data_IF_195217385729
#
_entry.id   IF_195217385729
#
_cell.length_a   1.000
_cell.length_b   1.000
_cell.length_c   1.000
_cell.angle_alpha   90.00
_cell.angle_beta   90.00
_cell.angle_gamma   90.00
#
_symmetry.space_group_name_H-M   'P 1'
#
loop_
_entity.id
_entity.type
_entity.pdbx_description
1 polymer ?
#
# COMPACT_ATOMS: atom_id res chain seq x y z
N UNK A 1 38.15 0.62 -20.38
CA UNK A 1 36.64 -0.62 -19.77
C UNK A 1 35.76 0.19 -18.88
N UNK A 2 36.21 0.65 -17.61
CA UNK A 2 34.47 1.17 -16.92
C UNK A 2 34.15 2.61 -17.64
N UNK A 3 34.35 3.40 -19.28
CA UNK A 3 33.97 4.39 -19.76
C UNK A 3 32.79 3.91 -20.95
N UNK A 4 33.27 2.67 -21.65
CA UNK A 4 32.13 1.97 -22.39
C UNK A 4 31.19 1.18 -21.64
N UNK A 5 31.44 0.93 -20.45
CA UNK A 5 30.24 0.24 -19.75
C UNK A 5 29.04 1.12 -19.64
N UNK A 6 29.84 2.69 -19.00
CA UNK A 6 29.39 3.68 -18.64
C UNK A 6 28.20 4.05 -19.80
N UNK A 7 28.64 4.33 -21.13
CA UNK A 7 28.26 4.72 -22.08
C UNK A 7 27.23 3.77 -22.48
N UNK A 8 27.07 2.77 -22.51
CA UNK A 8 26.73 1.63 -22.88
C UNK A 8 25.29 1.84 -21.80
N UNK A 9 25.42 1.76 -20.88
CA UNK A 9 24.34 2.24 -19.41
C UNK A 9 23.72 3.45 -19.80
N UNK A 10 24.25 4.18 -20.06
CA UNK A 10 23.35 5.38 -20.63
C UNK A 10 22.45 5.56 -21.57
N UNK A 11 23.47 4.98 -22.52
CA UNK A 11 22.05 4.36 -23.96
C UNK A 11 21.02 3.32 -23.12
N UNK A 12 21.05 2.55 -22.51
CA UNK A 12 20.35 2.00 -21.93
C UNK A 12 19.27 2.71 -21.35
N UNK A 13 19.40 3.51 -20.42
CA UNK A 13 18.36 4.10 -19.28
C UNK A 13 18.01 5.38 -20.48
N UNK A 14 18.38 6.00 -21.59
CA UNK A 14 17.67 6.78 -22.51
C UNK A 14 16.87 5.95 -23.34
N UNK A 15 17.17 4.78 -23.54
CA UNK A 15 15.93 4.02 -24.42
C UNK A 15 14.95 3.78 -23.30
N UNK A 16 15.06 3.32 -21.83
CA UNK A 16 13.87 2.78 -21.32
C UNK A 16 13.44 4.20 -20.84
N UNK A 17 14.36 5.43 -21.39
CA UNK A 17 13.18 6.57 -20.38
C UNK A 17 12.30 7.12 -21.54
N UNK A 18 12.75 6.91 -22.33
CA UNK A 18 12.07 6.99 -24.29
C UNK A 18 11.16 6.14 -24.50
N UNK A 19 11.16 4.95 -23.64
CA UNK A 19 10.29 4.19 -24.32
C UNK A 19 8.45 4.44 -23.66
N UNK A 20 7.50 4.81 -24.83
CA UNK A 20 6.15 4.71 -24.54
C UNK A 20 5.79 4.13 -23.98
N UNK A 21 6.05 2.62 -23.68
CA UNK A 21 5.64 1.56 -23.19
C UNK A 21 5.38 1.61 -21.49
N UNK A 22 4.04 1.91 -20.86
CA UNK A 22 3.61 1.84 -19.68
C UNK A 22 3.94 -0.07 -19.03
N UNK A 23 5.10 0.01 -18.70
CA UNK A 23 5.68 -1.55 -18.32
C UNK A 23 4.69 -2.05 -17.24
N UNK A 24 4.01 -1.35 -16.21
CA UNK A 24 3.41 -1.58 -15.04
C UNK A 24 1.99 -1.83 -15.60
N UNK A 25 1.74 -1.04 -16.74
CA UNK A 25 0.00 -1.25 -17.34
C UNK A 25 0.00 -2.69 -18.26
N UNK A 26 1.19 -2.43 -19.00
CA UNK A 26 1.06 -3.71 -19.67
C UNK A 26 1.38 -4.99 -18.80
N UNK A 27 1.73 -4.83 -17.52
CA UNK A 27 1.75 -6.15 -16.51
C UNK A 27 -0.10 -6.19 -16.28
N UNK A 28 -0.29 -5.24 -15.99
CA UNK A 28 -1.88 -5.16 -15.34
C UNK A 28 -2.47 -5.70 -15.97
N UNK A 29 -2.75 -5.66 -17.44
CA UNK A 29 -3.64 -5.83 -18.42
C UNK A 29 -3.46 -7.41 -18.77
N UNK A 30 -2.01 -7.58 -18.69
CA UNK A 30 -2.00 -9.14 -18.90
C UNK A 30 -2.40 -9.94 -17.47
N UNK A 31 -3.11 -9.26 -16.62
CA UNK A 31 -3.45 -10.17 -15.29
C UNK A 31 -4.90 -10.21 -15.44
N UNK A 32 -5.40 -9.35 -16.33
CA UNK A 32 -6.83 -9.44 -16.26
C UNK A 32 -7.53 -10.75 -17.54
N UNK A 33 -8.12 -11.56 -16.67
CA UNK A 33 -8.77 -12.92 -17.62
C UNK A 33 -9.93 -11.99 -18.43
N UNK A 34 -10.30 -13.41 -19.71
CA UNK A 34 -11.60 -12.71 -20.07
C UNK A 34 -12.86 -12.76 -19.31
N UNK A 35 -12.96 -13.54 -18.12
CA UNK A 35 -13.77 -12.69 -17.30
C UNK A 35 -14.05 -11.57 -17.07
N UNK A 36 -13.17 -10.59 -16.96
CA UNK A 36 -13.07 -8.91 -16.83
C UNK A 36 -12.57 -9.39 -15.59
N UNK A 37 -12.05 -10.12 -15.08
CA UNK A 37 -11.47 -10.09 -13.27
C UNK A 37 -9.89 -9.91 -13.61
N UNK A 38 -9.13 -9.42 -12.69
CA UNK A 38 -7.82 -9.96 -12.58
C UNK A 38 -7.51 -11.43 -11.76
N UNK A 39 -6.13 -11.93 -12.15
CA UNK A 39 -5.80 -12.81 -11.73
C UNK A 39 -4.75 -13.03 -11.04
N UNK A 40 -4.11 -13.51 -9.61
CA UNK A 40 -2.88 -13.73 -9.41
C UNK A 40 -2.73 -14.98 -9.16
N UNK A 41 -1.55 -15.58 -10.11
CA UNK A 41 -1.98 -17.13 -10.50
C UNK A 41 -0.22 -17.72 -8.83
N UNK A 42 -1.29 -18.35 -8.52
CA UNK A 42 0.11 -19.18 -7.11
C UNK A 42 0.33 -20.40 -7.13
N UNK A 43 1.20 -20.95 -7.71
CA UNK A 43 1.79 -22.22 -7.94
C UNK A 43 2.18 -22.97 -6.86
N UNK A 44 1.60 -23.70 -6.03
CA UNK A 44 1.75 -24.41 -4.64
C UNK A 44 2.00 -25.79 -4.85
N UNK A 45 2.48 -26.50 -6.09
CA UNK A 45 2.72 -27.65 -6.43
C UNK A 45 4.23 -27.71 -6.12
N UNK A 46 5.43 -26.51 -5.88
CA UNK A 46 6.47 -26.84 -5.70
C UNK A 46 7.01 -26.73 -4.22
N UNK A 47 5.98 -26.32 -3.25
CA UNK A 47 6.54 -25.42 -1.93
C UNK A 47 5.16 -25.90 -0.95
N UNK A 48 5.39 -26.20 0.33
CA UNK A 48 4.98 -26.28 1.34
C UNK A 48 3.64 -25.03 1.28
N UNK A 49 2.29 -25.68 1.20
CA UNK A 49 1.11 -23.87 1.37
C UNK A 49 0.91 -23.34 2.58
N UNK A 50 1.66 -24.49 3.93
CA UNK A 50 1.03 -24.24 4.67
C UNK A 50 2.26 -24.07 6.08
N UNK A 51 2.19 -23.59 7.21
CA UNK A 51 3.12 -23.19 8.08
C UNK A 51 3.78 -24.49 9.11
N UNK A 52 4.37 -25.31 8.82
CA UNK A 52 5.02 -25.85 9.61
C UNK A 52 4.75 -25.34 11.30
N UNK A 53 4.91 -24.33 11.89
CA UNK A 53 5.17 -23.56 12.91
C UNK A 53 3.88 -23.29 13.76
N UNK A 54 2.57 -23.40 12.86
CA UNK A 54 1.34 -23.72 13.24
C UNK A 54 0.42 -24.88 13.25
N UNK A 55 1.64 -25.96 13.29
CA UNK A 55 0.78 -27.65 12.94
C UNK A 55 -0.40 -27.55 11.97
N UNK A 56 0.36 -26.77 10.74
CA UNK A 56 -0.34 -26.66 8.94
C UNK A 56 -1.77 -25.90 9.66
N UNK A 57 -2.12 -25.29 10.37
CA UNK A 57 -2.94 -24.68 10.29
C UNK A 57 -3.01 -23.35 9.83
N UNK A 58 -1.86 -22.69 9.71
CA UNK A 58 -1.61 -21.24 8.90
C UNK A 58 -1.26 -21.38 7.33
N UNK A 59 -1.62 -20.57 6.54
CA UNK A 59 -0.64 -19.91 5.19
C UNK A 59 0.81 -19.87 5.52
N UNK A 60 1.64 -19.92 4.46
CA UNK A 60 2.53 -19.57 4.50
C UNK A 60 2.89 -18.14 4.20
N UNK A 61 3.69 -17.22 5.20
CA UNK A 61 4.20 -15.99 5.22
C UNK A 61 4.13 -15.25 3.42
N UNK A 62 5.00 -16.09 2.93
CA UNK A 62 5.54 -15.76 1.57
C UNK A 62 4.73 -15.87 0.50
N UNK A 63 3.26 -16.93 0.82
CA UNK A 63 2.38 -16.82 -0.23
C UNK A 63 1.53 -15.18 0.05
N UNK A 64 1.25 -14.97 1.37
CA UNK A 64 0.59 -14.25 1.15
C UNK A 64 1.22 -12.83 0.69
N UNK A 65 3.07 -12.95 0.59
CA UNK A 65 3.84 -11.16 0.13
C UNK A 65 3.59 -12.03 -1.42
N UNK A 66 4.31 -12.99 -1.60
CA UNK A 66 4.12 -13.22 -3.13
C UNK A 66 2.74 -12.47 -3.89
N UNK A 67 1.08 -12.89 -3.18
CA UNK A 67 0.04 -12.14 -3.35
C UNK A 67 -0.16 -10.65 -3.47
N UNK A 68 0.12 -10.40 -2.02
CA UNK A 68 0.51 -8.40 -2.24
C UNK A 68 1.00 -8.26 -3.17
N UNK A 69 1.88 -8.34 -3.68
CA UNK A 69 3.08 -8.13 -4.36
C UNK A 69 2.59 -7.69 -5.63
N UNK A 70 2.36 -8.95 -6.15
CA UNK A 70 1.47 -9.50 -7.63
C UNK A 70 0.44 -8.38 -7.68
N UNK A 71 -1.10 -8.36 -6.39
CA UNK A 71 -1.91 -7.60 -6.58
C UNK A 71 -1.50 -5.93 -6.62
N UNK A 72 -0.73 -5.31 -6.19
CA UNK A 72 -0.10 -4.14 -6.50
C UNK A 72 -0.38 -3.53 -7.29
N UNK A 73 0.00 -4.40 -8.51
CA UNK A 73 -0.23 -3.76 -10.45
C UNK A 73 -1.42 -3.93 -10.78
N UNK A 74 -2.48 -4.41 -10.01
CA UNK A 74 -4.13 -4.06 -10.18
C UNK A 74 -4.78 -3.37 -9.91
N UNK A 75 -5.47 -2.68 -10.45
CA UNK A 75 -6.27 -2.01 -10.63
C UNK A 75 -7.33 -1.94 -9.14
N UNK A 76 -7.27 -1.44 -8.03
CA UNK A 76 -8.44 -1.61 -6.91
C UNK A 76 -9.61 -1.50 -7.24
N UNK A 77 -10.03 -1.03 -8.58
CA UNK A 77 -11.44 -0.95 -8.98
C UNK A 77 -11.77 -2.41 -9.25
N UNK A 78 -11.09 -2.74 -10.06
CA UNK A 78 -11.39 -4.24 -10.68
C UNK A 78 -10.98 -5.62 -9.63
N UNK A 79 -12.30 -6.03 -9.91
CA UNK A 79 -12.16 -7.49 -8.68
C UNK A 79 -11.16 -8.50 -9.13
N UNK A 80 -10.70 -9.19 -8.03
CA UNK A 80 -9.59 -10.05 -8.19
C UNK A 80 -9.94 -11.72 -8.11
N UNK A 81 -9.12 -12.23 -8.76
CA UNK A 81 -9.57 -13.57 -8.43
C UNK A 81 -7.66 -13.88 -7.80
N UNK A 82 -7.83 -15.03 -7.04
CA UNK A 82 -6.44 -16.06 -6.68
C UNK A 82 -6.59 -17.29 -6.83
N UNK A 83 -6.00 -17.81 -7.77
CA UNK A 83 -5.65 -18.73 -8.15
C UNK A 83 -4.51 -19.97 -8.00
N UNK A 84 -4.98 -20.68 -7.16
CA UNK A 84 -3.78 -22.02 -6.80
C UNK A 84 -3.60 -23.02 -7.26
N UNK A 85 -3.18 -23.15 -7.99
CA UNK A 85 -2.34 -24.59 -8.72
C UNK A 85 -2.48 -25.32 -7.65
N UNK A 86 -2.68 -26.68 -8.02
CA UNK A 86 -2.31 -27.67 -6.74
C UNK A 86 -2.11 -29.12 -7.60
N UNK A 87 -1.58 -30.30 -7.07
CA UNK A 87 -1.08 -31.11 -7.79
C UNK A 87 -2.59 -31.88 -8.08
N UNK A 88 -3.82 -32.00 -6.89
CA UNK A 88 -4.13 -32.54 -6.16
C UNK A 88 -5.37 -31.88 -5.94
N UNK A 89 -6.85 -31.96 -6.37
CA UNK A 89 -8.04 -31.26 -5.12
C UNK A 89 -8.10 -31.86 -4.28
N UNK A 90 -7.89 -31.26 -3.42
CA UNK A 90 -8.26 -31.81 -1.57
C UNK A 90 -9.36 -30.54 -1.08
N UNK A 91 -10.66 -30.97 -1.20
CA UNK A 91 -11.83 -30.34 -0.70
C UNK A 91 -11.39 -29.63 0.95
N UNK A 92 -10.84 -30.25 1.86
CA UNK A 92 -10.83 -29.96 3.41
C UNK A 92 -9.82 -29.13 3.42
N UNK A 93 -8.52 -29.27 2.58
CA UNK A 93 -7.22 -28.16 2.43
C UNK A 93 -7.82 -26.81 1.74
N UNK A 94 -8.60 -27.50 0.60
CA UNK A 94 -8.60 -25.98 -0.59
C UNK A 94 -9.94 -25.04 0.49
N UNK A 95 -10.58 -25.71 1.10
CA UNK A 95 -11.52 -24.98 1.95
C UNK A 95 -10.82 -23.84 3.27
N UNK A 96 -9.63 -25.24 4.06
CA UNK A 96 -8.79 -24.66 5.22
C UNK A 96 -7.73 -23.56 4.49
N UNK A 97 -6.99 -23.42 3.29
CA UNK A 97 -6.41 -22.47 2.81
C UNK A 97 -7.69 -21.37 2.29
N UNK A 98 -8.46 -21.24 1.74
CA UNK A 98 -8.90 -20.47 1.18
C UNK A 98 -9.83 -19.53 2.27
N UNK A 99 -9.75 -20.20 3.32
CA UNK A 99 -10.43 -19.70 4.82
C UNK A 99 -9.67 -18.72 5.36
N UNK A 100 -8.26 -18.98 5.15
CA UNK A 100 -6.87 -18.40 5.90
C UNK A 100 -6.74 -17.05 5.74
N UNK A 101 -6.62 -17.47 4.15
CA UNK A 101 -6.42 -16.65 3.11
C UNK A 101 -7.52 -15.28 3.52
N UNK A 102 -8.74 -16.06 3.46
CA UNK A 102 -9.60 -14.27 3.56
C UNK A 102 -9.94 -14.07 5.04
N UNK A 103 -9.72 -15.11 5.90
CA UNK A 103 -9.41 -14.53 7.43
C UNK A 103 -8.11 -13.55 7.53
N UNK A 104 -6.95 -14.13 6.91
CA UNK A 104 -5.57 -12.90 7.21
C UNK A 104 -6.00 -11.30 6.74
N UNK A 105 -6.77 -11.30 5.69
CA UNK A 105 -6.61 -10.15 4.68
C UNK A 105 -8.30 -9.12 5.55
N UNK A 106 -9.13 -10.11 5.99
CA UNK A 106 -10.13 -9.45 6.66
C UNK A 106 -9.63 -9.33 8.12
N UNK A 107 -8.52 -10.14 8.57
CA UNK A 107 -7.98 -8.98 10.04
C UNK A 107 -6.68 -8.32 9.44
N UNK A 108 -6.37 -8.14 8.48
CA UNK A 108 -5.66 -6.83 8.20
C UNK A 108 -6.66 -5.66 8.06
N UNK A 109 -7.48 -6.19 7.54
CA UNK A 109 -9.11 -4.69 6.81
C UNK A 109 -9.18 -4.32 8.06
N UNK A 110 -9.65 -5.21 8.79
CA UNK A 110 -10.46 -4.59 10.36
C UNK A 110 -8.86 -3.80 10.77
N UNK A 111 -7.74 -4.38 11.36
CA UNK A 111 -6.88 -3.29 11.36
C UNK A 111 -6.59 -1.79 11.29
N UNK A 112 -6.40 -2.22 9.56
CA UNK A 112 -6.27 -0.78 9.12
C UNK A 112 -7.73 -0.01 9.05
N UNK A 113 -8.65 -0.33 9.42
CA UNK A 113 -10.00 0.09 9.28
C UNK A 113 -10.20 1.12 10.69
N UNK A 114 -9.72 0.26 11.59
CA UNK A 114 -9.24 1.09 12.86
C UNK A 114 -8.02 1.92 12.82
N UNK A 115 -7.18 1.72 12.47
CA UNK A 115 -5.59 2.76 11.90
C UNK A 115 -6.25 4.21 11.36
N UNK A 116 -7.09 4.02 10.36
CA UNK A 116 -7.67 5.13 10.02
C UNK A 116 -8.55 6.20 10.99
N UNK A 117 -9.11 5.50 11.60
CA UNK A 117 -10.03 6.28 12.70
C UNK A 117 -8.88 6.76 14.05
N UNK A 118 -7.92 6.21 13.93
CA UNK A 118 -6.89 6.24 15.28
C UNK A 118 -6.32 7.78 14.67
N UNK A 119 -5.50 7.43 13.17
CA UNK A 119 -5.38 9.18 12.66
C UNK A 119 -6.07 9.75 12.25
N UNK A 120 -7.30 9.80 12.48
CA UNK A 120 -8.44 10.83 12.22
C UNK A 120 -8.28 11.69 13.72
N UNK A 121 -8.61 10.87 14.58
CA UNK A 121 -8.61 11.41 16.15
C UNK A 121 -6.94 12.31 16.65
N UNK A 122 -5.87 11.79 16.00
CA UNK A 122 -5.14 11.83 16.22
C UNK A 122 -4.47 13.89 15.55
N UNK A 123 -5.13 13.61 13.85
CA UNK A 123 -5.33 14.99 13.71
C UNK A 123 -6.13 15.39 14.34
N UNK A 124 -7.22 15.42 14.75
CA UNK A 124 -7.96 16.20 15.37
C UNK A 124 -7.57 16.50 16.93
N UNK A 125 -6.96 15.83 17.59
CA UNK A 125 -6.51 15.86 18.91
C UNK A 125 -5.30 17.09 18.90
N UNK A 126 -4.45 17.26 17.66
CA UNK A 126 -3.24 17.81 17.35
C UNK A 126 -3.79 19.31 16.85
N UNK A 127 -4.89 19.13 16.14
CA UNK A 127 -5.39 20.41 15.97
C UNK A 127 -6.17 21.37 16.90
N UNK A 128 -6.75 20.60 17.93
CA UNK A 128 -7.63 21.25 18.75
C UNK A 128 -6.37 21.66 19.87
N UNK A 129 -5.17 21.21 20.30
CA UNK A 129 -3.80 21.58 20.76
C UNK A 129 -3.17 22.63 20.13
N UNK A 130 -3.34 22.84 18.73
CA UNK A 130 -2.89 23.89 18.14
C UNK A 130 -3.91 25.17 18.38
N UNK A 131 -5.25 24.78 18.14
CA UNK A 131 -6.20 26.05 18.38
C UNK A 131 -5.83 26.93 19.89
N UNK A 132 -5.66 25.41 20.67
CA UNK A 132 -5.62 25.76 22.37
C UNK A 132 -4.22 27.19 22.18
N UNK A 133 -3.09 26.82 21.70
CA UNK A 133 -1.68 27.72 21.43
C UNK A 133 -2.20 28.69 20.92
N UNK A 134 -3.19 28.60 20.02
CA UNK A 134 -3.10 30.26 19.42
C UNK A 134 -4.03 30.57 20.08
N UNK A 135 -5.28 30.31 20.69
CA UNK A 135 -5.98 31.01 21.95
C UNK A 135 -5.39 32.07 22.86
N UNK A 136 -4.12 31.11 23.56
CA UNK A 136 -3.20 31.42 24.73
C UNK A 136 -2.39 32.56 23.93
N UNK A 137 -2.02 32.20 22.89
CA UNK A 137 -0.78 33.29 21.68
C UNK A 137 -2.01 34.77 21.85
N UNK A 138 -3.05 34.50 21.80
CA UNK A 138 -3.67 36.07 21.31
C UNK A 138 -4.01 37.02 22.53
N UNK A 139 -4.61 35.81 23.43
CA UNK A 139 -4.69 36.23 25.17
C UNK A 139 -3.62 36.90 25.06
N UNK A 140 -2.20 36.36 25.67
CA UNK A 140 -1.39 37.10 26.07
C UNK A 140 -0.45 38.63 24.89
N UNK A 141 -0.87 38.40 23.62
CA UNK A 141 -0.46 39.36 23.41
C UNK A 141 -2.15 40.91 23.75
N UNK A 142 -2.92 40.30 24.22
CA UNK A 142 -3.98 41.30 24.43
C UNK A 142 -3.58 41.69 25.21
N UNK A 143 -3.06 40.85 26.41
CA UNK A 143 -2.85 41.32 27.95
C UNK A 143 -1.24 42.31 27.80
N UNK A 144 -0.82 42.05 27.11
CA UNK A 144 0.44 42.74 27.20
C UNK A 144 0.91 43.83 26.34
N UNK A 145 -0.66 44.24 25.52
CA UNK A 145 -0.50 45.36 24.88
C UNK A 145 -1.39 46.72 25.67
N UNK A 146 -2.30 45.83 26.94
CA UNK A 146 -3.30 46.37 27.71
C UNK A 146 -2.66 46.36 29.31
N UNK A 147 -1.56 46.31 29.60
CA UNK A 147 -0.91 46.20 30.90
C UNK A 147 0.42 47.45 31.15
N UNK A 148 -0.18 48.40 31.20
CA UNK A 148 0.70 50.11 31.05
C UNK A 148 1.50 49.54 32.82
N UNK A 149 1.00 48.88 33.31
CA UNK A 149 1.98 48.66 34.70
C UNK A 149 2.80 47.18 34.94
N UNK A 150 2.96 47.26 33.80
CA UNK A 150 4.10 45.74 33.80
C UNK A 150 5.21 45.68 34.12
N UNK A 151 6.28 44.93 34.96
CA UNK A 151 7.31 45.25 35.26
C UNK A 151 8.19 44.41 34.46
N UNK A 152 9.10 45.36 33.95
CA UNK A 152 9.99 45.33 32.68
C UNK A 152 10.70 43.56 32.44
N UNK A 153 10.76 43.34 33.81
CA UNK A 153 11.47 41.50 33.55
C UNK A 153 9.78 40.71 33.18
N UNK A 154 8.82 40.68 33.27
CA UNK A 154 7.46 40.21 32.98
C UNK A 154 7.51 40.30 31.37
N UNK A 155 7.24 41.56 31.12
CA UNK A 155 7.79 41.71 29.65
C UNK A 155 8.24 41.00 29.21
N UNK A 156 9.73 40.83 29.08
CA UNK A 156 10.96 40.36 28.97
C UNK A 156 10.39 38.95 28.24
N UNK A 157 9.64 37.88 29.65
CA UNK A 157 9.90 36.56 29.51
C UNK A 157 8.18 36.60 28.62
N UNK A 158 7.37 37.42 28.89
CA UNK A 158 5.78 37.44 27.98
C UNK A 158 6.45 37.11 26.31
N UNK A 159 7.43 37.98 26.06
CA UNK A 159 7.93 38.20 24.64
C UNK A 159 8.79 36.71 23.99
N UNK A 160 9.42 35.98 25.24
CA UNK A 160 10.04 35.14 24.76
C UNK A 160 9.22 33.26 24.50
N UNK A 161 8.28 33.85 25.80
CA UNK A 161 6.92 32.88 25.87
C UNK A 161 5.99 32.99 24.74
N UNK A 162 5.49 34.56 24.25
CA UNK A 162 4.99 34.35 22.92
C UNK A 162 5.92 34.24 21.90
N UNK A 163 7.03 33.86 21.65
CA UNK A 163 7.89 33.46 20.39
C UNK A 163 7.64 32.03 20.20
N UNK A 164 7.90 31.47 21.57
CA UNK A 164 7.67 29.56 21.78
C UNK A 164 6.58 29.77 21.43
N UNK A 165 5.67 30.05 21.59
CA UNK A 165 4.24 29.85 21.41
C UNK A 165 4.03 29.85 20.28
N UNK A 166 4.66 30.83 19.54
CA UNK A 166 4.19 31.14 18.40
C UNK A 166 4.66 29.69 17.18
N UNK A 167 6.09 28.96 17.44
CA UNK A 167 6.75 28.04 16.91
C UNK A 167 5.56 26.90 17.06
N UNK A 168 5.35 26.76 18.31
CA UNK A 168 4.51 25.75 18.84
C UNK A 168 3.09 25.20 18.35
N UNK A 169 2.27 26.77 18.50
CA UNK A 169 0.92 26.33 17.71
C UNK A 169 0.95 25.69 15.89
N UNK A 170 2.10 26.71 15.24
CA UNK A 170 1.86 26.80 13.97
C UNK A 170 2.98 25.28 13.50
N UNK A 171 3.80 24.45 14.41
CA UNK A 171 4.25 22.81 14.34
C UNK A 171 2.70 21.87 14.39
N UNK A 172 1.99 22.41 15.49
CA UNK A 172 0.94 21.53 15.92
C UNK A 172 -0.29 21.17 15.00
N UNK A 173 -0.26 22.64 14.37
CA UNK A 173 -1.52 23.03 13.45
C UNK A 173 -1.14 22.04 11.68
N UNK A 174 0.21 22.12 11.46
CA UNK A 174 0.81 21.71 10.27
C UNK A 174 0.42 20.18 10.66
N UNK A 175 1.27 19.61 11.80
CA UNK A 175 1.45 17.81 12.10
C UNK A 175 -0.20 17.72 12.07
N UNK A 176 -1.22 18.30 12.37
CA UNK A 176 -2.59 17.84 12.17
C UNK A 176 -3.10 17.77 10.60
N UNK A 177 -2.50 18.81 10.02
CA UNK A 177 -2.58 18.93 8.33
C UNK A 177 -2.05 18.18 7.79
N UNK A 178 -1.01 17.43 8.25
CA UNK A 178 -0.44 16.49 7.10
C UNK A 178 -0.64 14.70 7.54
N UNK A 179 -0.98 14.69 8.60
CA UNK A 179 -1.70 13.80 9.23
C UNK A 179 -3.22 13.49 8.43
N UNK A 180 -3.47 14.80 8.05
CA UNK A 180 -5.35 15.08 7.66
C UNK A 180 -5.64 14.60 6.22
N UNK A 181 -4.54 15.59 5.44
CA UNK A 181 -4.41 14.51 4.14
C UNK A 181 -3.34 13.47 3.67
N UNK A 182 -2.00 13.63 4.16
CA UNK A 182 -1.36 12.41 3.55
C UNK A 182 -1.68 11.40 3.90
N UNK A 183 -1.73 11.34 5.45
CA UNK A 183 -1.63 10.05 6.34
C UNK A 183 -2.67 9.39 6.14
N UNK A 184 -3.93 10.49 6.27
CA UNK A 184 -5.48 9.86 5.51
C UNK A 184 -5.36 9.17 4.46
N UNK A 185 -4.70 9.81 3.31
CA UNK A 185 -5.22 9.60 2.00
C UNK A 185 -3.94 7.62 1.92
N UNK A 186 -3.08 7.57 2.38
CA UNK A 186 -2.04 6.66 2.34
C UNK A 186 -2.89 4.95 2.85
N UNK A 187 -4.19 5.51 4.45
CA UNK A 187 -4.15 4.28 5.62
C UNK A 187 -5.70 3.58 4.58
N UNK A 188 -6.06 5.16 4.01
CA UNK A 188 -7.70 4.97 2.64
C UNK A 188 -6.94 4.25 1.23
N UNK A 189 -5.79 4.57 0.95
CA UNK A 189 -5.63 3.52 -0.28
C UNK A 189 -5.07 2.05 0.19
N UNK A 190 -4.88 1.74 1.59
CA UNK A 190 -4.34 0.31 2.12
C UNK A 190 -5.62 0.14 2.20
N UNK A 191 -6.65 0.41 2.72
CA UNK A 191 -7.65 0.31 2.82
C UNK A 191 -8.47 -0.67 2.03
N UNK A 192 -8.58 0.04 0.53
CA UNK A 192 -8.76 -0.17 -0.89
C UNK A 192 -8.20 -1.07 -0.81
N UNK A 193 -7.34 -1.59 -0.92
CA UNK A 193 -6.62 -2.92 -1.55
C UNK A 193 -6.44 -4.59 -0.73
N UNK A 194 -6.92 -3.54 0.49
CA UNK A 194 -7.21 -4.80 1.35
C UNK A 194 -8.43 -5.24 1.36
N UNK A 195 -9.53 -4.39 0.53
CA UNK A 195 -11.01 -4.74 0.48
C UNK A 195 -10.98 -5.70 -0.52
N UNK A 196 -9.94 -5.64 -1.42
CA UNK A 196 -10.09 -6.30 -2.87
C UNK A 196 -9.59 -7.30 -2.66
N UNK A 197 -8.59 -7.62 -2.15
CA UNK A 197 -8.09 -8.79 -1.29
C UNK A 197 -9.05 -9.90 -0.50
N UNK A 198 -9.44 -9.23 0.64
CA UNK A 198 -10.61 -9.91 1.29
C UNK A 198 -11.90 -10.34 0.52
N UNK A 199 -12.07 -9.50 -0.15
CA UNK A 199 -13.17 -10.08 -1.35
C UNK A 199 -12.84 -10.77 -2.50
N UNK A 200 -11.67 -11.09 -2.82
CA UNK A 200 -11.34 -11.51 -3.55
C UNK A 200 -12.25 -13.46 -4.02
N UNK A 201 -12.19 -13.91 -4.86
CA UNK A 201 -12.46 -15.09 -5.16
C UNK A 201 -11.29 -15.97 -5.24
N UNK A 202 -11.77 -17.23 -4.61
CA UNK A 202 -10.26 -17.93 -4.75
C UNK A 202 -10.68 -19.49 -5.38
N UNK A 203 -9.94 -19.65 -6.14
CA UNK A 203 -9.99 -20.66 -6.91
C UNK A 203 -8.65 -22.09 -6.92
N UNK A 204 -9.23 -23.12 -6.96
CA UNK A 204 -8.49 -24.09 -6.70
C UNK A 204 -7.79 -24.76 -8.71
N UNK A 205 -6.80 -24.60 -9.21
CA UNK A 205 -7.11 -25.63 -10.31
C UNK A 205 -6.07 -26.43 -10.16
N UNK A 206 -6.61 -27.38 -10.48
CA UNK A 206 -6.04 -28.72 -10.70
C UNK A 206 -4.77 -28.58 -11.72
N UNK A 207 -3.44 -29.83 -12.12
CA UNK A 207 -2.74 -30.13 -12.81
C UNK A 207 -2.94 -30.39 -13.95
N UNK A 208 -4.07 -31.08 -14.17
CA UNK A 208 -4.75 -31.44 -15.96
C UNK A 208 -5.39 -30.18 -16.46
N UNK A 209 -4.99 -29.22 -15.42
CA UNK A 209 -5.93 -27.83 -16.86
C UNK A 209 -4.67 -26.90 -16.94
N UNK A 210 -4.09 -26.84 -15.94
CA UNK A 210 -2.85 -25.74 -15.98
C UNK A 210 -1.92 -26.07 -17.43
N UNK A 211 -1.67 -27.53 -17.97
CA UNK A 211 -1.23 -27.77 -19.06
C UNK A 211 -1.40 -27.21 -20.20
N UNK A 212 -2.90 -27.23 -20.18
CA UNK A 212 -3.24 -26.04 -21.31
C UNK A 212 -3.61 -24.86 -21.29
N UNK A 213 -3.35 -24.59 -20.21
CA UNK A 213 -3.52 -22.50 -19.59
C UNK A 213 -2.10 -22.25 -20.08
N UNK A 214 -0.90 -23.28 -19.36
CA UNK A 214 0.49 -22.93 -19.85
C UNK A 214 1.15 -22.59 -21.28
N UNK A 215 0.82 -23.33 -21.92
CA UNK A 215 0.99 -23.12 -23.44
C UNK A 215 0.14 -21.95 -24.14
N UNK A 216 -0.83 -21.62 -23.44
CA UNK A 216 -1.21 -20.23 -23.94
C UNK A 216 -0.53 -18.79 -23.48
N UNK A 217 0.01 -19.18 -22.75
CA UNK A 217 0.90 -18.34 -21.84
C UNK A 217 2.34 -17.94 -22.30
N UNK A 218 2.38 -19.16 -22.74
CA UNK A 218 3.87 -18.92 -23.24
C UNK A 218 3.94 -18.48 -25.04
N UNK A 219 2.91 -18.78 -25.40
CA UNK A 219 2.84 -18.12 -27.09
C UNK A 219 2.82 -16.83 -26.84
N UNK A 220 1.93 -15.61 -26.02
CA UNK A 220 1.82 -14.86 -25.52
C UNK A 220 3.17 -13.98 -24.81
N UNK A 221 4.11 -15.00 -24.53
CA UNK A 221 5.17 -14.34 -24.47
C UNK A 221 6.41 -14.47 -25.41
N UNK A 222 5.97 -15.07 -26.14
CA UNK A 222 7.16 -15.35 -27.37
C UNK A 222 6.47 -14.14 -28.91
N UNK A 223 5.26 -14.09 -28.99
CA UNK A 223 4.80 -12.93 -29.39
C UNK A 223 5.07 -11.15 -29.27
N UNK A 224 5.10 -11.32 -27.80
CA UNK A 224 5.52 -9.71 -27.15
C UNK A 224 7.33 -9.73 -26.86
N UNK A 225 7.93 -11.05 -27.44
CA UNK A 225 9.75 -10.97 -27.52
C UNK A 225 9.65 -10.62 -29.02
N UNK A 226 9.33 -11.41 -29.45
CA UNK A 226 9.23 -11.01 -31.58
C UNK A 226 8.99 -9.48 -31.56
N UNK A 227 7.84 -9.37 -31.22
CA UNK A 227 7.52 -8.07 -31.65
C UNK A 227 8.79 -6.54 -30.56
N UNK A 228 9.08 -7.13 -29.69
CA UNK A 228 10.20 -6.22 -29.01
C UNK A 228 11.33 -5.98 -29.56
N UNK A 229 11.45 -7.52 -30.85
CA UNK A 229 12.79 -7.43 -31.71
C UNK A 229 12.71 -7.05 -32.87
N UNK A 230 11.62 -6.56 -33.48
CA UNK A 230 11.81 -6.41 -34.60
C UNK A 230 11.56 -4.18 -34.83
N UNK A 231 11.70 -3.44 -33.85
CA UNK A 231 11.58 -1.88 -33.55
C UNK A 231 12.64 -1.24 -32.90
#
# INVERSE_FOLDING_TARGET
MKSEEAKDLAKRFHRLSQSKTDWVKEHSDSMVESDGRAHVKVDLRKTMALNLYSDETRIHPDILEFIEDEAIYTEVEKPLSIDFYVEEKDAKFDKLLAKEVKNHYLFKFSETKKQKSDVVKKSWNLLLAGIFFVIVYILMSYFSRNSDNMSRNASLWLSIFSEVIDIVYWVFIWEAVDKFFFEQREVQRQLFRLTQLATADINFIAKGKWEDEKKKFHSIEEDNKEEAEID
#
